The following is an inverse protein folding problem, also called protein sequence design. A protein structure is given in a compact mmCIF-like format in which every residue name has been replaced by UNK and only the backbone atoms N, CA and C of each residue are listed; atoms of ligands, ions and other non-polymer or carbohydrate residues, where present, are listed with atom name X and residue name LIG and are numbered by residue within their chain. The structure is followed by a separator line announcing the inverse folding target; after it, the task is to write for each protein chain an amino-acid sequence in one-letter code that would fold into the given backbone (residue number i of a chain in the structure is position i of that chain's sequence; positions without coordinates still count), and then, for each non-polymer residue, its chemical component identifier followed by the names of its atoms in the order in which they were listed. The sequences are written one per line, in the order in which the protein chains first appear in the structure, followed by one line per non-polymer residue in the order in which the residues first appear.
data_IF_225729636896
#
_entry.id   IF_225729636896
#
_cell.length_a   1.000
_cell.length_b   1.000
_cell.length_c   1.000
_cell.angle_alpha   90.00
_cell.angle_beta   90.00
_cell.angle_gamma   90.00
#
_symmetry.space_group_name_H-M   'P 1'
#
loop_
_entity.id
_entity.type
_entity.pdbx_description
1 polymer ?
#
# COMPACT_ATOMS: atom_id res chain seq x y z
N UNK A 1 7.87 4.22 -4.93
CA UNK A 1 6.61 3.24 -5.98
C UNK A 1 7.54 2.33 -6.19
N UNK A 2 6.80 0.73 -5.29
CA UNK A 2 7.93 -0.81 -6.11
C UNK A 2 7.03 -1.11 -6.97
N UNK A 3 5.87 -0.92 -7.37
CA UNK A 3 5.15 -0.69 -8.98
C UNK A 3 5.73 0.33 -10.40
N UNK A 4 6.27 1.17 -9.78
CA UNK A 4 6.87 1.77 -10.64
C UNK A 4 8.44 1.38 -11.21
N UNK A 5 9.05 1.04 -9.78
CA UNK A 5 10.38 0.39 -9.71
C UNK A 5 10.33 -1.07 -10.50
N UNK A 6 9.35 -1.66 -10.11
CA UNK A 6 9.28 -3.07 -11.53
C UNK A 6 8.86 -2.79 -12.72
N UNK A 7 8.07 -2.03 -12.75
CA UNK A 7 8.07 -1.42 -14.47
C UNK A 7 9.06 -0.82 -15.38
N UNK A 8 9.84 -0.51 -14.69
CA UNK A 8 11.11 0.40 -15.19
C UNK A 8 12.18 -1.20 -15.16
N UNK A 9 12.17 -1.93 -14.45
CA UNK A 9 13.07 -3.21 -14.29
C UNK A 9 12.41 -3.91 -15.69
N UNK A 10 11.14 -4.31 -16.41
CA UNK A 10 10.49 -4.89 -17.63
C UNK A 10 10.76 -3.71 -18.65
N UNK A 11 11.87 -2.72 -18.45
CA UNK A 11 12.49 -1.44 -20.11
C UNK A 11 11.07 -1.17 -20.45
N UNK A 12 10.35 -0.86 -19.24
CA UNK A 12 8.99 0.29 -19.83
C UNK A 12 9.46 1.14 -19.75
N UNK A 13 9.24 2.44 -20.71
CA UNK A 13 10.09 3.96 -20.27
C UNK A 13 9.25 4.12 -19.27
N UNK A 14 9.54 5.58 -18.93
CA UNK A 14 9.22 6.19 -17.28
C UNK A 14 8.25 6.88 -17.45
N UNK A 15 8.21 7.70 -18.86
CA UNK A 15 6.78 8.26 -19.44
C UNK A 15 5.56 7.52 -19.75
N UNK A 16 5.90 6.41 -20.06
CA UNK A 16 4.51 5.56 -19.68
C UNK A 16 4.20 5.14 -18.63
N UNK A 17 5.21 4.23 -17.57
CA UNK A 17 5.03 4.68 -16.69
C UNK A 17 4.22 5.67 -15.40
N UNK A 18 4.86 6.60 -15.75
CA UNK A 18 4.27 8.30 -14.49
C UNK A 18 3.15 8.44 -15.83
N UNK A 19 2.30 8.44 -16.92
CA UNK A 19 0.98 8.63 -17.91
C UNK A 19 0.06 7.38 -17.01
N UNK A 20 0.24 5.91 -16.79
CA UNK A 20 -0.14 5.28 -16.12
C UNK A 20 -0.25 5.51 -14.75
N UNK A 21 0.53 5.97 -13.99
CA UNK A 21 0.00 5.97 -12.78
C UNK A 21 -0.63 7.19 -12.43
N UNK A 22 -0.79 8.48 -13.25
CA UNK A 22 -1.20 9.69 -13.09
C UNK A 22 -3.16 9.17 -13.60
N UNK A 23 -3.24 8.16 -14.15
CA UNK A 23 -5.20 7.47 -14.65
C UNK A 23 -5.36 6.71 -13.42
N UNK A 24 -4.40 6.43 -12.31
CA UNK A 24 -4.91 5.88 -11.22
C UNK A 24 -5.78 6.46 -10.46
N UNK A 25 -6.92 6.75 -10.24
CA UNK A 25 -7.88 7.49 -9.25
C UNK A 25 -7.20 7.42 -7.60
N UNK A 26 -7.02 8.04 -7.52
CA UNK A 26 -6.08 8.16 -5.50
C UNK A 26 -7.20 7.63 -4.85
N UNK A 27 -8.09 7.74 -5.23
CA UNK A 27 -9.47 7.25 -3.95
C UNK A 27 -9.26 5.60 -4.22
N UNK A 28 -9.63 5.28 -5.24
CA UNK A 28 -9.94 4.13 -5.79
C UNK A 28 -8.43 3.39 -5.38
N UNK A 29 -7.21 3.80 -5.12
CA UNK A 29 -6.02 3.56 -4.75
C UNK A 29 -6.01 3.05 -3.21
N UNK A 30 -6.04 3.98 -3.04
CA UNK A 30 -6.49 4.03 -1.28
C UNK A 30 -7.27 3.29 -0.98
N UNK A 31 -8.56 3.40 -1.53
CA UNK A 31 -9.67 2.47 -0.90
C UNK A 31 -9.37 0.81 -1.01
N UNK A 32 -8.66 0.63 -2.18
CA UNK A 32 -8.00 -0.96 -2.78
C UNK A 32 -6.85 -1.45 -1.46
N UNK A 33 -6.12 -0.21 -1.01
CA UNK A 33 -5.23 -0.62 0.22
C UNK A 33 -5.64 -1.03 0.84
N UNK A 34 -6.83 0.08 1.74
CA UNK A 34 -7.53 -0.47 2.54
C UNK A 34 -8.08 -1.28 2.91
N UNK A 35 -8.97 -1.81 2.23
CA UNK A 35 -9.74 -2.90 1.88
C UNK A 35 -8.31 -4.50 1.98
N UNK A 36 -7.51 -4.20 1.62
CA UNK A 36 -6.71 -5.50 1.71
C UNK A 36 -5.76 -5.48 2.96
N UNK A 37 -5.23 -4.28 3.55
CA UNK A 37 -4.94 -4.42 4.92
C UNK A 37 -6.23 -4.22 5.58
N UNK A 38 -7.25 -4.03 5.81
CA UNK A 38 -8.89 -4.73 6.83
C UNK A 38 -8.56 -6.16 6.37
N UNK A 39 -8.69 -6.53 5.18
CA UNK A 39 -8.87 -8.00 5.07
C UNK A 39 -7.92 -8.68 6.09
N UNK A 40 -6.41 -8.41 5.98
CA UNK A 40 -5.41 -8.77 6.85
C UNK A 40 -5.73 -8.93 8.45
N UNK A 41 -6.17 -7.87 8.47
CA UNK A 41 -6.58 -7.59 10.09
C UNK A 41 -7.62 -8.58 10.83
N UNK A 42 -8.19 -9.54 9.68
CA UNK A 42 -9.00 -10.36 10.46
C UNK A 42 -8.62 -11.12 10.63
N UNK A 43 -7.03 -11.86 10.24
CA UNK A 43 -6.27 -13.06 10.18
C UNK A 43 -5.41 -12.43 11.24
N UNK A 44 -4.50 -11.53 11.22
CA UNK A 44 -3.37 -11.15 12.08
C UNK A 44 -3.47 -10.70 13.76
N UNK A 45 -3.07 -12.30 14.33
CA UNK A 45 -2.44 -12.11 16.03
C UNK A 45 -1.88 -10.80 16.45
N UNK A 46 -2.42 -9.94 17.08
CA UNK A 46 -1.80 -8.63 17.40
C UNK A 46 -2.03 -8.37 19.50
N UNK A 47 -0.72 -8.33 20.00
CA UNK A 47 -0.50 -8.37 21.32
C UNK A 47 -1.39 -7.37 22.11
N UNK A 48 -1.19 -5.72 20.99
CA UNK A 48 -2.11 -4.60 21.50
C UNK A 48 -2.14 -3.97 19.75
N UNK A 49 -3.14 -3.00 19.89
CA UNK A 49 -3.23 -2.00 18.76
C UNK A 49 -1.69 -1.57 18.17
N UNK A 50 -0.68 -1.04 18.84
CA UNK A 50 0.58 -0.73 18.15
C UNK A 50 1.29 -1.78 17.26
N UNK A 51 1.36 -3.15 18.35
CA UNK A 51 1.77 -4.16 17.25
C UNK A 51 0.47 -4.48 16.13
N UNK A 52 -0.43 -4.24 16.44
CA UNK A 52 -0.83 -4.68 15.04
C UNK A 52 -0.90 -3.53 14.06
N UNK A 53 -0.89 -2.35 14.39
CA UNK A 53 -0.52 -1.43 13.52
C UNK A 53 0.69 -1.85 12.67
N UNK A 54 1.84 -2.23 13.46
CA UNK A 54 3.16 -2.47 12.89
C UNK A 54 3.16 -3.06 11.94
N UNK A 55 2.22 -4.69 12.46
CA UNK A 55 2.48 -5.82 11.54
C UNK A 55 1.70 -5.36 10.18
N UNK A 56 0.89 -4.38 9.99
CA UNK A 56 -0.40 -4.25 9.08
C UNK A 56 0.96 -3.56 8.02
N UNK A 57 1.48 -2.49 8.66
CA UNK A 57 2.77 -1.47 7.73
C UNK A 57 3.14 -2.53 7.14
N UNK A 58 4.15 -4.00 7.88
CA UNK A 58 5.01 -4.39 7.52
C UNK A 58 4.49 -5.37 6.10
N UNK A 59 2.99 -5.83 6.00
CA UNK A 59 2.50 -6.63 5.40
C UNK A 59 2.09 -5.54 3.68
N UNK A 60 1.83 -4.35 4.75
CA UNK A 60 1.72 -3.29 3.31
C UNK A 60 2.99 -2.81 2.45
N UNK A 61 4.14 -2.79 3.18
CA UNK A 61 5.35 -2.94 2.63
C UNK A 61 5.91 -3.88 1.88
N UNK A 62 5.77 -5.15 2.32
CA UNK A 62 6.04 -6.27 1.61
C UNK A 62 4.94 -6.23 0.48
N UNK A 63 3.97 -5.63 0.31
CA UNK A 63 3.04 -5.42 -1.10
C UNK A 63 4.13 -4.24 -1.68
N UNK A 64 4.61 -3.84 -1.55
CA UNK A 64 5.46 -2.82 -2.45
C UNK A 64 4.62 -0.81 -2.31
N UNK A 65 3.45 -0.81 -1.44
CA UNK A 65 2.98 0.70 -1.21
C UNK A 65 3.92 1.47 -0.29
N UNK A 66 3.49 2.66 -0.61
CA UNK A 66 4.64 3.84 0.01
C UNK A 66 4.19 3.59 1.53
N UNK A 67 5.46 3.91 2.09
CA UNK A 67 4.96 4.05 3.66
C UNK A 67 3.93 5.28 4.11
N UNK A 68 4.46 6.25 3.35
CA UNK A 68 3.27 7.62 3.85
C UNK A 68 1.69 7.29 3.50
N UNK A 69 1.16 6.31 2.51
CA UNK A 69 0.26 6.37 2.17
C UNK A 69 -0.34 5.28 3.60
N UNK A 70 0.29 4.01 3.49
CA UNK A 70 0.03 3.34 4.95
C UNK A 70 0.26 3.76 6.18
N UNK A 71 1.01 4.62 6.45
CA UNK A 71 0.72 5.38 7.40
C UNK A 71 -0.78 6.10 7.66
N UNK A 72 -1.03 6.88 6.39
CA UNK A 72 -2.14 7.86 7.10
C UNK A 72 -3.62 6.46 7.17
N UNK A 73 -3.80 5.44 6.29
CA UNK A 73 -4.40 4.38 6.43
C UNK A 73 -4.75 4.14 7.41
N UNK A 74 -3.33 3.72 8.50
CA UNK A 74 -3.47 2.88 9.58
C UNK A 74 -3.75 3.89 10.90
N UNK A 75 -3.69 5.11 10.75
CA UNK A 75 -4.02 6.02 11.14
C UNK A 75 -5.41 6.39 11.41
N UNK A 76 -6.03 6.23 10.20
CA UNK A 76 -7.80 6.42 10.05
C UNK A 76 -8.43 4.74 10.35
N UNK A 77 -7.78 3.88 10.92
CA UNK A 77 -8.35 2.38 11.09
C UNK A 77 -8.74 2.54 12.72
N UNK A 78 -8.72 3.60 13.42
CA UNK A 78 -8.50 3.82 14.89
C UNK A 78 -9.90 4.58 15.19
#
# INVERSE_FOLDING_TARGET
VKIAAMLKAKGIPSGIIDSALSFLDEEEYRQMIKDMILSRRKSVKAKNQYDLKGKLLRYGLSKGFESSLLYDILNDLD
#
